data_IF_806562335071
#
_entry.id   IF_806562335071
#
_cell.length_a   1.000
_cell.length_b   1.000
_cell.length_c   1.000
_cell.angle_alpha   90.00
_cell.angle_beta   90.00
_cell.angle_gamma   90.00
#
_symmetry.space_group_name_H-M   'P 1'
#
loop_
_entity.id
_entity.type
_entity.pdbx_description
1 polymer ?
#
# COMPACT_ATOMS: atom_id res chain seq x y z
N UNK A 1 3.18 -67.36 -45.01
CA UNK A 1 3.43 -66.92 -43.69
C UNK A 1 3.65 -65.17 -43.36
N UNK A 2 2.40 -64.30 -43.35
CA UNK A 2 2.89 -63.46 -43.04
C UNK A 2 3.06 -62.90 -42.05
N UNK A 3 3.90 -61.94 -41.03
CA UNK A 3 3.85 -61.74 -39.61
C UNK A 3 2.97 -60.23 -39.70
N UNK A 4 2.16 -59.53 -39.50
CA UNK A 4 1.57 -58.36 -39.38
C UNK A 4 2.17 -57.77 -38.23
N UNK A 5 3.08 -56.95 -38.17
CA UNK A 5 3.07 -55.98 -37.03
C UNK A 5 2.37 -54.89 -36.39
N UNK A 6 1.79 -54.83 -35.30
CA UNK A 6 0.42 -54.20 -34.95
C UNK A 6 1.15 -52.55 -34.39
N UNK A 7 1.60 -51.44 -34.63
CA UNK A 7 1.59 -50.19 -34.41
C UNK A 7 0.94 -49.77 -33.12
N UNK A 8 1.28 -50.14 -32.31
CA UNK A 8 0.26 -49.34 -30.91
C UNK A 8 0.76 -47.76 -31.46
N UNK A 9 0.26 -46.98 -31.76
CA UNK A 9 -0.18 -45.46 -31.34
C UNK A 9 -0.42 -45.53 -30.06
N UNK A 10 0.44 -44.18 -29.22
CA UNK A 10 0.43 -44.03 -28.08
C UNK A 10 -0.01 -42.78 -28.02
N UNK A 11 -1.20 -41.89 -27.90
CA UNK A 11 -1.36 -40.19 -27.76
C UNK A 11 -0.73 -40.11 -26.51
N UNK A 12 0.74 -39.14 -26.95
CA UNK A 12 0.90 -38.16 -25.93
C UNK A 12 0.37 -37.28 -25.90
N UNK A 13 -0.50 -37.29 -24.80
CA UNK A 13 -1.53 -36.24 -24.31
C UNK A 13 -0.13 -34.78 -23.61
N UNK A 14 -0.32 -34.25 -23.97
CA UNK A 14 0.69 -32.97 -23.42
C UNK A 14 -0.09 -32.56 -22.44
N UNK A 15 -0.40 -32.42 -21.91
CA UNK A 15 -1.05 -32.06 -20.26
C UNK A 15 0.00 -29.96 -20.89
N UNK A 16 -1.21 -29.24 -21.19
CA UNK A 16 -0.68 -27.96 -20.87
C UNK A 16 -0.43 -27.47 -19.95
N UNK A 17 0.40 -27.38 -19.52
CA UNK A 17 1.17 -27.21 -18.01
C UNK A 17 0.35 -25.79 -18.11
N UNK A 18 -0.31 -25.70 -16.49
CA UNK A 18 -1.48 -23.91 -16.29
C UNK A 18 -0.75 -23.58 -15.70
N UNK A 19 0.19 -22.53 -16.41
CA UNK A 19 1.04 -21.33 -16.04
C UNK A 19 0.40 -20.06 -15.61
N UNK A 20 -1.21 -20.32 -15.20
CA UNK A 20 -1.96 -19.40 -14.88
C UNK A 20 -2.27 -18.91 -13.61
N UNK A 21 -1.39 -19.35 -12.85
CA UNK A 21 -1.61 -19.28 -11.26
C UNK A 21 -0.71 -18.07 -10.85
N UNK A 22 0.24 -18.06 -11.23
CA UNK A 22 1.54 -17.14 -10.55
C UNK A 22 1.35 -16.11 -11.30
N UNK A 23 -0.10 -15.21 -11.74
CA UNK A 23 0.27 -13.99 -12.30
C UNK A 23 -0.79 -12.81 -11.67
N UNK A 24 -1.63 -13.65 -10.77
CA UNK A 24 -2.68 -13.11 -10.04
C UNK A 24 -2.78 -12.75 -8.92
N UNK A 25 -1.60 -12.83 -7.80
CA UNK A 25 -1.10 -12.39 -6.72
C UNK A 25 -0.82 -10.91 -5.94
N UNK A 26 0.11 -10.86 -7.40
CA UNK A 26 0.85 -9.70 -7.57
C UNK A 26 -0.31 -8.36 -7.99
N UNK A 27 -1.06 -8.31 -8.92
CA UNK A 27 -1.62 -7.75 -9.24
C UNK A 27 -2.98 -7.19 -8.40
N UNK A 28 -3.48 -8.01 -7.56
CA UNK A 28 -4.50 -7.73 -6.62
C UNK A 28 -3.44 -7.23 -5.38
N UNK A 29 -2.43 -7.44 -4.89
CA UNK A 29 -1.33 -6.61 -3.56
C UNK A 29 -1.86 -5.25 -4.06
N UNK A 30 -1.37 -4.59 -5.38
CA UNK A 30 -1.33 -3.46 -5.59
C UNK A 30 -2.65 -2.87 -5.45
N UNK A 31 -3.58 -3.60 -6.03
CA UNK A 31 -5.08 -3.20 -5.74
C UNK A 31 -5.51 -2.64 -4.33
N UNK A 32 -4.82 -3.59 -3.67
CA UNK A 32 -5.19 -3.56 -2.24
C UNK A 32 -4.66 -1.78 -1.31
N UNK A 33 -3.78 -1.01 -2.04
CA UNK A 33 -3.61 0.13 -1.63
C UNK A 33 -4.17 1.40 -2.20
N UNK A 34 -4.45 1.08 -3.20
CA UNK A 34 -5.00 2.44 -4.34
C UNK A 34 -6.60 2.53 -3.77
N UNK A 35 -7.17 3.39 -4.44
CA UNK A 35 -8.52 3.67 -4.41
C UNK A 35 -9.23 3.18 -3.38
N UNK A 36 -8.61 3.27 -1.82
CA UNK A 36 -9.06 2.82 -0.75
C UNK A 36 -9.42 4.06 0.23
N UNK A 37 -10.02 4.48 1.21
CA UNK A 37 -9.70 5.69 2.46
C UNK A 37 -8.89 5.16 3.58
N UNK A 38 -8.01 5.12 3.99
CA UNK A 38 -6.96 4.58 5.00
C UNK A 38 -7.14 5.42 5.61
N UNK A 39 -7.87 5.28 7.28
CA UNK A 39 -7.86 6.14 8.32
C UNK A 39 -5.97 6.14 8.97
N UNK A 40 -5.13 6.99 9.57
CA UNK A 40 -4.13 6.56 10.34
C UNK A 40 -4.48 6.65 11.68
N UNK A 41 -4.08 5.32 11.75
CA UNK A 41 -3.73 4.51 13.28
C UNK A 41 -3.02 5.61 14.48
N UNK A 42 -2.00 5.52 13.67
CA UNK A 42 -0.96 5.61 14.70
C UNK A 42 0.72 5.55 14.02
N UNK A 43 1.17 6.51 14.50
CA UNK A 43 2.94 6.73 13.69
C UNK A 43 3.99 6.04 15.09
N UNK A 44 4.74 5.26 14.70
CA UNK A 44 5.87 4.78 15.08
C UNK A 44 7.24 5.43 14.62
N UNK A 45 7.97 6.02 15.48
CA UNK A 45 9.07 6.53 14.99
C UNK A 45 9.88 6.57 16.24
N UNK A 46 11.35 6.22 15.74
CA UNK A 46 12.33 6.12 16.54
C UNK A 46 11.78 5.07 18.03
N UNK A 47 11.19 4.20 17.58
CA UNK A 47 10.87 3.38 19.20
C UNK A 47 9.54 3.96 19.61
N UNK A 48 8.70 5.52 19.36
CA UNK A 48 8.17 5.76 20.09
C UNK A 48 6.43 5.53 19.67
N UNK A 49 5.53 5.12 20.12
CA UNK A 49 3.95 5.06 19.64
C UNK A 49 3.26 6.00 19.81
N UNK A 50 2.89 6.83 19.11
CA UNK A 50 1.79 8.00 19.02
C UNK A 50 0.48 7.74 18.08
N UNK A 51 -0.71 7.95 19.32
CA UNK A 51 -2.23 7.85 18.15
C UNK A 51 -2.37 8.75 17.58
N UNK A 52 -2.97 8.81 16.23
CA UNK A 52 -3.34 9.81 15.42
C UNK A 52 -4.26 10.40 15.94
N UNK A 53 -4.44 11.94 15.48
CA UNK A 53 -6.11 12.76 15.89
C UNK A 53 -6.96 11.77 14.66
N UNK A 54 -7.87 11.94 15.24
CA UNK A 54 -8.94 11.08 14.48
C UNK A 54 -9.42 11.36 13.00
N UNK A 55 -8.95 12.83 12.76
CA UNK A 55 -9.03 13.17 11.15
C UNK A 55 -8.24 12.70 10.48
N UNK A 56 -7.13 12.34 10.91
CA UNK A 56 -5.79 11.90 9.61
C UNK A 56 -6.05 10.68 9.06
N UNK A 57 -6.04 10.64 8.04
CA UNK A 57 -6.26 9.99 6.84
C UNK A 57 -5.78 10.15 5.10
N UNK A 58 -5.66 8.98 4.57
CA UNK A 58 -4.71 8.92 3.18
C UNK A 58 -5.52 8.35 2.77
N UNK A 59 -5.93 8.81 1.48
CA UNK A 59 -5.95 7.93 0.05
C UNK A 59 -5.28 8.16 -1.19
N UNK A 60 -4.74 7.18 -1.75
CA UNK A 60 -3.89 7.11 -3.28
C UNK A 60 -4.68 6.51 -3.92
N UNK A 61 -5.17 7.51 -5.48
CA UNK A 61 -6.16 7.22 -6.37
C UNK A 61 -4.89 6.33 -7.50
N UNK A 62 -5.73 5.72 -8.56
CA UNK A 62 -5.16 4.75 -9.44
C UNK A 62 -4.21 5.40 -10.19
N UNK A 63 -4.62 6.84 -10.16
CA UNK A 63 -3.89 8.04 -11.04
C UNK A 63 -2.69 8.41 -10.29
N UNK A 64 -2.37 8.09 -9.41
CA UNK A 64 -0.79 8.39 -8.63
C UNK A 64 -0.81 9.73 -8.06
N UNK A 65 -2.55 10.71 -7.41
CA UNK A 65 -2.36 11.39 -6.51
C UNK A 65 -2.73 10.84 -5.52
N UNK A 66 -2.05 11.67 -4.38
CA UNK A 66 -2.45 11.35 -2.85
C UNK A 66 -3.17 12.73 -2.22
N UNK A 67 -3.87 12.34 -1.36
CA UNK A 67 -4.68 13.43 -0.65
C UNK A 67 -4.99 13.11 1.03
N UNK A 68 -5.21 13.76 1.68
CA UNK A 68 -5.97 13.45 3.11
C UNK A 68 -5.92 14.32 4.29
N UNK A 69 -5.66 13.78 5.22
CA UNK A 69 -5.36 14.96 6.24
C UNK A 69 -4.45 14.18 7.26
N UNK A 70 -3.07 14.97 7.63
CA UNK A 70 -2.33 14.81 8.20
C UNK A 70 -1.75 14.76 9.95
N UNK A 71 -3.64 14.89 10.55
CA UNK A 71 -3.84 15.39 11.69
C UNK A 71 -3.95 16.62 12.33
N UNK A 72 -4.12 17.83 11.10
CA UNK A 72 -4.33 19.04 11.48
C UNK A 72 -4.70 19.75 9.88
N UNK A 73 -3.98 19.76 9.49
CA UNK A 73 -3.74 20.18 7.63
C UNK A 73 -4.25 19.24 6.83
N UNK A 74 -5.52 19.96 5.47
CA UNK A 74 -5.29 18.55 4.63
C UNK A 74 -3.83 18.71 3.49
N UNK A 75 -3.54 17.86 2.87
CA UNK A 75 -2.41 17.74 2.37
C UNK A 75 -2.99 17.17 0.85
N UNK A 76 -2.05 17.26 -0.09
CA UNK A 76 -1.80 16.31 -1.59
C UNK A 76 -0.52 16.24 -1.46
N UNK A 77 -0.31 15.00 -2.53
CA UNK A 77 0.91 14.68 -3.08
C UNK A 77 0.64 14.18 -4.04
N UNK A 78 1.77 13.35 -4.81
CA UNK A 78 2.53 12.58 -6.21
C UNK A 78 2.53 11.40 -5.19
N UNK A 79 1.99 10.42 -5.46
CA UNK A 79 2.47 9.08 -5.05
C UNK A 79 2.65 8.14 -5.73
N UNK A 80 4.10 7.53 -5.86
CA UNK A 80 4.51 6.46 -7.19
C UNK A 80 4.41 5.16 -6.96
N UNK A 81 3.49 4.28 -7.05
CA UNK A 81 3.48 2.54 -6.66
C UNK A 81 4.21 1.92 -7.59
N UNK A 82 5.01 0.90 -7.39
CA UNK A 82 5.55 0.11 -7.70
C UNK A 82 5.75 -1.05 -6.82
N UNK A 83 4.50 -2.08 -6.96
CA UNK A 83 4.81 -3.52 -6.28
C UNK A 83 4.27 -2.77 -4.70
N UNK A 84 5.11 -3.63 -3.92
CA UNK A 84 4.55 -3.05 -2.50
C UNK A 84 5.32 -1.27 -2.27
N UNK A 85 6.07 -0.77 -3.07
CA UNK A 85 7.12 -0.04 -3.06
C UNK A 85 6.28 1.65 -2.94
N UNK A 86 6.12 2.51 -2.01
CA UNK A 86 5.03 3.69 -2.33
C UNK A 86 6.26 4.76 -1.93
N UNK A 87 6.68 5.64 -3.29
CA UNK A 87 7.04 6.79 -2.77
C UNK A 87 6.37 8.28 -2.87
N UNK A 88 6.18 9.10 -1.87
CA UNK A 88 5.40 10.51 -1.88
C UNK A 88 6.63 11.73 -2.16
N UNK A 89 5.99 12.16 -3.25
CA UNK A 89 6.68 13.97 -3.80
C UNK A 89 5.83 14.69 -3.65
N UNK A 90 5.79 16.12 -3.66
CA UNK A 90 5.38 17.18 -4.11
C UNK A 90 4.22 17.62 -3.07
N UNK A 91 4.49 17.42 -1.49
CA UNK A 91 3.30 17.16 -0.65
C UNK A 91 3.11 19.04 -0.55
N UNK A 92 2.07 19.35 -0.39
CA UNK A 92 1.63 20.60 -0.43
C UNK A 92 0.46 20.18 0.89
N UNK A 93 0.54 20.97 1.77
CA UNK A 93 -0.39 21.27 2.85
C UNK A 93 -1.03 22.92 2.78
N UNK A 94 -2.27 22.75 3.81
CA UNK A 94 -2.69 23.73 4.04
C UNK A 94 -1.97 24.54 5.33
N UNK A 95 -1.89 25.22 5.54
CA UNK A 95 -1.56 26.02 6.95
C UNK A 95 -2.01 26.52 7.94
N UNK A 96 -3.40 25.38 8.25
CA UNK A 96 -3.70 26.12 9.73
C UNK A 96 -2.98 25.34 10.93
N UNK A 97 -3.56 26.30 12.23
CA UNK A 97 -2.94 26.25 13.44
C UNK A 97 -3.94 25.47 14.18
N UNK A 98 -3.69 24.51 14.76
CA UNK A 98 -3.98 23.50 15.83
C UNK A 98 -3.44 23.11 16.86
N UNK A 99 -4.30 22.66 18.15
CA UNK A 99 -3.51 22.44 19.37
C UNK A 99 -1.76 21.70 18.75
N UNK A 100 -0.69 21.96 19.88
CA UNK A 100 0.47 22.07 19.58
C UNK A 100 1.00 20.23 19.51
N UNK A 101 -0.20 19.56 20.00
CA UNK A 101 0.19 17.46 19.28
C UNK A 101 -0.62 17.11 18.88
N UNK A 102 -1.51 18.15 17.55
CA UNK A 102 -2.16 17.88 16.52
C UNK A 102 -1.14 17.99 15.45
N UNK A 103 -0.03 19.51 15.99
CA UNK A 103 0.63 19.67 15.09
C UNK A 103 2.08 18.86 14.75
N UNK A 104 2.27 18.26 16.24
CA UNK A 104 3.42 17.56 16.07
C UNK A 104 3.14 16.53 15.82
N UNK A 105 2.12 15.90 15.63
CA UNK A 105 1.84 14.62 15.08
C UNK A 105 1.74 14.58 13.22
N UNK A 106 1.17 15.92 13.02
CA UNK A 106 1.51 16.32 11.65
C UNK A 106 2.90 16.12 10.43
N UNK A 107 3.69 17.11 11.52
CA UNK A 107 4.71 17.00 11.41
C UNK A 107 5.58 16.05 11.15
N UNK A 108 5.24 14.80 12.02
CA UNK A 108 6.41 13.42 12.22
C UNK A 108 5.95 12.78 11.11
N UNK A 109 4.11 12.97 10.92
CA UNK A 109 3.54 12.21 9.76
C UNK A 109 4.11 12.60 8.39
N UNK A 110 3.94 13.76 8.17
CA UNK A 110 5.02 14.34 6.99
C UNK A 110 6.44 13.87 6.48
N UNK A 111 6.78 14.32 7.53
CA UNK A 111 8.13 13.77 7.86
C UNK A 111 8.47 12.24 7.30
N UNK A 112 7.78 11.24 8.29
CA UNK A 112 7.58 9.38 7.63
C UNK A 112 6.90 9.17 6.14
N UNK A 113 6.28 10.15 5.71
CA UNK A 113 5.63 9.97 4.16
C UNK A 113 6.63 10.56 2.96
N UNK A 114 7.56 11.13 3.50
CA UNK A 114 8.18 11.82 2.52
C UNK A 114 10.08 11.56 2.78
N UNK A 115 10.43 10.94 3.50
CA UNK A 115 11.27 10.35 3.82
C UNK A 115 11.86 8.82 2.83
N UNK A 116 11.83 9.07 1.85
CA UNK A 116 11.88 8.29 0.77
C UNK A 116 11.09 7.53 0.23
N UNK A 117 11.31 6.09 -0.16
CA UNK A 117 10.47 4.84 -0.12
C UNK A 117 9.78 4.24 1.19
N UNK A 118 8.71 4.05 1.08
CA UNK A 118 8.01 3.00 1.60
C UNK A 118 7.71 1.74 1.63
N UNK A 119 7.69 0.75 2.35
CA UNK A 119 7.15 -0.64 2.00
C UNK A 119 5.67 -0.67 2.56
N UNK A 120 4.92 -0.77 1.62
CA UNK A 120 3.36 -1.26 2.35
C UNK A 120 3.11 -2.82 2.56
N UNK A 121 2.34 -2.81 3.38
CA UNK A 121 2.15 -4.41 3.74
C UNK A 121 0.82 -3.94 4.35
N UNK A 122 -0.10 -5.06 3.31
CA UNK A 122 -2.02 -4.97 4.01
C UNK A 122 -2.13 -6.71 4.72
N UNK A 123 -2.83 -6.03 5.90
CA UNK A 123 -3.37 -7.77 6.53
C UNK A 123 -5.00 -7.55 6.86
N UNK A 124 -5.76 -8.15 6.53
CA UNK A 124 -6.91 -8.19 7.49
C UNK A 124 -7.65 -6.30 7.20
N UNK A 125 -7.50 -5.71 6.01
CA UNK A 125 -8.14 -4.43 6.10
C UNK A 125 -7.32 -3.47 6.47
N UNK A 126 -5.76 -3.74 6.83
CA UNK A 126 -4.61 -2.70 7.83
C UNK A 126 -4.02 -2.58 6.65
N UNK A 127 -3.41 -1.21 6.71
CA UNK A 127 -2.28 -1.02 5.83
C UNK A 127 -0.88 -0.67 6.73
N UNK A 128 0.43 -1.40 6.82
CA UNK A 128 1.52 -0.54 7.50
C UNK A 128 2.43 -0.17 6.39
N UNK A 129 2.71 1.42 6.91
CA UNK A 129 4.00 1.66 5.81
C UNK A 129 5.25 1.63 6.44
N UNK A 130 6.58 1.45 6.13
CA UNK A 130 7.55 1.29 6.82
C UNK A 130 8.55 1.72 5.85
N UNK A 131 9.27 2.65 6.78
CA UNK A 131 10.68 3.68 5.78
C UNK A 131 12.05 2.74 6.16
N UNK A 132 12.71 3.36 5.40
CA UNK A 132 14.09 2.67 5.53
C UNK A 132 14.66 2.29 7.33
N UNK A 133 14.38 3.03 7.83
CA UNK A 133 14.75 3.09 9.10
C UNK A 133 14.18 2.87 10.08
N UNK A 134 13.12 1.88 9.76
CA UNK A 134 12.03 1.02 10.71
C UNK A 134 11.19 1.87 11.01
N UNK A 135 10.80 3.13 10.55
CA UNK A 135 9.60 4.02 11.43
C UNK A 135 8.19 3.46 10.32
N UNK A 136 6.90 3.37 11.46
CA UNK A 136 5.73 2.91 10.74
C UNK A 136 4.79 3.67 10.69
N UNK A 137 4.20 3.66 9.57
CA UNK A 137 2.96 4.42 9.75
C UNK A 137 1.56 2.98 9.44
N UNK A 138 0.27 3.09 11.08
CA UNK A 138 -0.62 1.80 11.14
C UNK A 138 -1.79 2.72 10.59
N UNK A 139 -2.44 2.04 9.77
CA UNK A 139 -3.70 2.39 8.76
C UNK A 139 -4.44 1.34 8.87
N UNK A 140 -5.65 1.81 8.81
CA UNK A 140 -6.99 0.93 8.45
C UNK A 140 -8.20 1.41 7.29
N UNK A 141 -9.02 0.52 7.12
CA UNK A 141 -9.75 0.57 6.32
C UNK A 141 -10.76 1.66 7.04
N UNK A 142 -10.84 2.90 6.45
CA UNK A 142 -11.99 3.71 7.10
C UNK A 142 -13.32 3.01 6.79
N UNK A 143 -14.39 2.80 7.69
CA UNK A 143 -15.59 2.35 7.82
C UNK A 143 -16.30 2.51 6.31
N UNK A 144 -17.49 2.16 5.34
CA UNK A 144 -18.26 2.72 4.65
C UNK A 144 -19.36 3.45 5.40
N UNK A 145 -19.46 4.86 5.04
CA UNK A 145 -20.42 5.48 5.31
C UNK A 145 -21.68 5.03 5.38
#
# INVERSE_FOLDING_TARGET
>A
MTLTAAAVFVPLTVACGIGKADSGPVGVQQSRVTGIDWRVDSLTAGGTARHAPAVARLRIDEDGKAAGNLGCNQFSARATVHGDRITFGDLRMTRMACAPDRMDFERALARALTTGTLVAKTDDGKLTLTDGDGDRIHLSRSAPE
#
